data_IF_726388669239
#
_entry.id   IF_726388669239
#
_cell.length_a   1.000
_cell.length_b   1.000
_cell.length_c   1.000
_cell.angle_alpha   90.00
_cell.angle_beta   90.00
_cell.angle_gamma   90.00
#
_symmetry.space_group_name_H-M   'P 1'
#
loop_
_entity.id
_entity.type
_entity.pdbx_description
1 polymer ?
#
# COMPACT_ATOMS: atom_id res chain seq x y z
N UNK A 1 -3.36 55.15 -6.22
CA UNK A 1 -3.86 53.93 -7.06
C UNK A 1 -2.66 52.79 -7.02
N UNK A 2 -1.97 52.99 -6.50
CA UNK A 2 0.03 52.31 -6.26
C UNK A 2 -0.03 51.55 -4.97
N UNK A 3 -0.54 52.14 -4.25
CA UNK A 3 -0.04 51.15 -2.96
C UNK A 3 -0.73 49.62 -2.40
N UNK A 4 -1.89 49.66 -3.28
CA UNK A 4 -2.70 48.30 -3.08
C UNK A 4 -1.97 47.05 -4.34
N UNK A 5 -1.28 47.60 -4.77
CA UNK A 5 -0.21 46.74 -5.82
C UNK A 5 0.59 45.84 -5.58
N UNK A 6 1.28 47.23 -4.59
CA UNK A 6 2.29 46.68 -3.33
C UNK A 6 2.31 45.71 -2.96
N UNK A 7 1.19 45.86 -1.83
CA UNK A 7 0.51 45.10 -0.49
C UNK A 7 0.32 44.20 -1.47
N UNK A 8 -0.60 43.57 -2.34
CA UNK A 8 -0.79 42.68 -2.83
C UNK A 8 0.14 41.51 -3.45
N UNK A 9 1.62 42.09 -4.29
CA UNK A 9 2.94 41.71 -4.19
C UNK A 9 3.45 41.13 -2.79
N UNK A 10 3.39 41.97 -2.24
CA UNK A 10 4.22 41.39 -0.54
C UNK A 10 3.77 40.58 0.03
N UNK A 11 1.91 40.41 0.10
CA UNK A 11 1.30 38.78 0.44
C UNK A 11 1.04 38.05 -0.35
N UNK A 12 1.79 38.00 -1.71
CA UNK A 12 1.75 36.90 -2.84
C UNK A 12 3.21 35.81 -2.40
N UNK A 13 4.16 37.79 -2.14
CA UNK A 13 5.35 36.61 -1.55
C UNK A 13 5.67 36.33 -0.34
N UNK A 14 5.13 36.57 0.54
CA UNK A 14 4.99 35.67 2.05
C UNK A 14 3.85 34.63 2.04
N UNK A 15 3.13 34.64 0.99
CA UNK A 15 2.07 33.35 0.66
C UNK A 15 3.23 32.41 -0.13
N UNK A 16 3.79 33.18 -0.91
CA UNK A 16 5.06 31.77 -1.53
C UNK A 16 5.77 30.91 -0.80
N UNK A 17 6.53 31.95 0.24
CA UNK A 17 7.49 31.98 0.88
C UNK A 17 7.10 30.64 2.01
N UNK A 18 5.16 30.94 2.82
CA UNK A 18 4.86 30.21 3.58
C UNK A 18 4.43 28.43 2.75
N UNK A 19 3.91 28.83 1.98
CA UNK A 19 3.86 27.54 0.61
C UNK A 19 4.83 26.58 0.59
N UNK A 20 5.98 27.62 0.66
CA UNK A 20 7.80 26.93 0.49
C UNK A 20 7.87 26.14 1.85
N UNK A 21 7.21 26.22 3.04
CA UNK A 21 7.34 26.23 4.18
C UNK A 21 6.25 24.74 4.55
N UNK A 22 4.80 24.69 3.25
CA UNK A 22 4.36 23.24 3.94
C UNK A 22 5.15 22.12 3.84
N UNK A 23 5.94 21.30 4.86
CA UNK A 23 6.06 19.90 4.86
C UNK A 23 5.04 18.80 4.84
N UNK A 24 4.23 17.98 3.84
CA UNK A 24 3.64 17.16 3.83
C UNK A 24 4.40 15.91 3.82
N UNK A 25 3.94 14.88 4.95
CA UNK A 25 4.64 13.84 5.39
C UNK A 25 2.70 12.67 4.81
N UNK A 26 3.21 11.86 4.34
CA UNK A 26 2.36 10.25 4.55
C UNK A 26 3.01 9.56 5.29
N UNK A 27 2.33 8.20 5.94
CA UNK A 27 2.54 7.06 6.56
C UNK A 27 3.54 6.07 5.51
N UNK A 28 4.20 5.53 5.92
CA UNK A 28 4.92 4.41 5.10
C UNK A 28 3.84 3.36 4.68
N UNK A 29 3.57 3.05 3.84
CA UNK A 29 3.20 2.32 2.45
C UNK A 29 3.23 1.67 1.24
N UNK A 30 4.68 0.16 1.82
CA UNK A 30 4.61 -0.58 0.44
C UNK A 30 5.32 0.22 -0.07
N UNK A 31 5.44 0.36 -1.57
CA UNK A 31 6.25 0.53 -2.12
C UNK A 31 5.81 2.38 -2.96
N UNK A 32 4.41 2.70 -2.36
CA UNK A 32 4.02 3.84 -3.30
C UNK A 32 4.85 5.07 -2.79
N UNK A 33 5.85 5.45 -2.00
CA UNK A 33 6.24 6.35 -1.63
C UNK A 33 6.48 7.35 -2.87
N UNK A 34 7.39 7.06 -4.05
CA UNK A 34 6.88 7.51 -5.12
C UNK A 34 5.87 8.54 -5.62
N UNK A 35 4.62 7.93 -5.13
CA UNK A 35 3.34 8.53 -5.75
C UNK A 35 2.90 9.41 -4.97
N UNK A 36 3.17 9.44 -3.52
CA UNK A 36 2.84 10.22 -2.31
C UNK A 36 3.79 11.49 -2.73
N UNK A 37 5.04 11.09 -3.35
CA UNK A 37 5.77 11.94 -3.41
C UNK A 37 5.55 13.31 -4.81
N UNK A 38 5.40 12.54 -5.87
CA UNK A 38 4.60 13.40 -6.80
C UNK A 38 3.50 13.82 -6.83
N UNK A 39 2.48 13.63 -6.09
CA UNK A 39 1.04 13.88 -5.31
C UNK A 39 1.30 15.15 -4.81
N UNK A 40 2.52 15.09 -3.99
CA UNK A 40 2.46 15.96 -3.16
C UNK A 40 3.13 17.52 -3.94
N UNK A 41 4.12 16.90 -4.28
CA UNK A 41 5.79 18.30 -5.24
C UNK A 41 4.27 18.67 -6.29
N UNK A 42 3.37 17.61 -7.02
CA UNK A 42 3.48 18.43 -8.72
C UNK A 42 2.00 18.79 -8.46
N UNK A 43 1.37 18.04 -7.52
CA UNK A 43 -0.43 18.13 -7.59
C UNK A 43 -0.74 19.49 -6.49
N UNK A 44 -0.01 18.86 -5.19
CA UNK A 44 -0.12 20.12 -3.72
C UNK A 44 0.90 21.11 -4.48
N UNK A 45 1.73 21.30 -4.96
CA UNK A 45 2.67 22.29 -5.11
C UNK A 45 3.59 22.55 -3.44
N UNK A 46 3.47 21.81 -2.71
CA UNK A 46 3.91 21.45 -1.70
C UNK A 46 5.26 20.71 -1.48
N UNK A 47 5.64 20.77 -0.24
CA UNK A 47 7.64 19.75 0.11
C UNK A 47 6.91 18.76 0.75
N UNK A 48 7.59 17.55 0.20
CA UNK A 48 7.29 16.03 0.36
C UNK A 48 8.40 15.95 1.36
N UNK A 49 7.81 15.44 3.02
CA UNK A 49 8.76 14.81 3.98
C UNK A 49 8.94 13.41 3.72
N UNK A 50 9.93 12.31 3.23
CA UNK A 50 10.31 11.06 3.18
C UNK A 50 10.37 10.54 4.22
N UNK A 51 10.16 9.50 4.69
CA UNK A 51 10.53 9.11 6.39
C UNK A 51 11.57 8.07 5.98
N UNK A 52 12.71 7.78 6.77
CA UNK A 52 13.55 6.65 6.71
C UNK A 52 12.99 5.76 6.81
N UNK A 53 13.41 4.59 6.39
CA UNK A 53 13.08 3.33 6.99
C UNK A 53 12.77 3.29 8.37
N UNK A 54 11.32 2.55 8.74
CA UNK A 54 10.60 2.39 10.09
C UNK A 54 11.93 1.31 11.03
N UNK A 55 11.71 1.72 11.71
CA UNK A 55 12.77 1.35 13.27
C UNK A 55 11.62 0.56 14.54
N UNK A 56 12.38 -0.40 15.60
CA UNK A 56 11.75 -1.22 16.16
C UNK A 56 10.94 0.24 17.34
N UNK A 57 11.76 1.09 16.80
CA UNK A 57 11.48 2.48 17.64
C UNK A 57 9.97 3.21 17.26
N UNK A 58 10.20 3.29 15.78
CA UNK A 58 8.93 3.48 15.31
C UNK A 58 7.54 3.07 15.95
N UNK A 59 7.55 1.80 15.85
CA UNK A 59 6.43 1.14 16.26
C UNK A 59 6.55 1.05 18.23
N UNK A 60 7.53 0.94 18.56
CA UNK A 60 6.78 1.26 20.43
C UNK A 60 6.49 2.61 19.94
N UNK A 61 6.76 3.70 19.34
CA UNK A 61 6.17 4.84 19.32
C UNK A 61 4.64 5.20 19.27
N UNK A 62 4.36 4.35 18.01
CA UNK A 62 2.97 4.26 17.85
C UNK A 62 2.07 3.19 19.04
N UNK A 63 2.61 2.13 19.72
CA UNK A 63 2.20 1.31 20.75
C UNK A 63 1.95 2.28 21.89
N UNK A 64 2.74 2.87 22.19
CA UNK A 64 2.65 3.78 23.64
C UNK A 64 1.59 4.79 23.97
N UNK A 65 1.24 5.53 22.64
CA UNK A 65 0.26 6.35 22.43
C UNK A 65 -1.24 5.66 22.08
N UNK A 66 -1.32 4.38 21.59
CA UNK A 66 -2.65 3.54 21.32
C UNK A 66 -2.68 2.61 22.16
N UNK A 67 -4.41 2.54 21.67
CA UNK A 67 -4.95 1.47 23.06
C UNK A 67 -4.38 0.12 22.23
N UNK A 68 -4.31 -1.32 23.32
CA UNK A 68 -4.15 -3.08 22.56
C UNK A 68 -4.92 -2.80 22.15
N UNK A 69 -6.89 -2.11 21.46
CA UNK A 69 -7.42 -2.72 21.36
C UNK A 69 -8.09 -2.23 19.87
N UNK A 70 -6.94 -1.39 19.24
CA UNK A 70 -7.01 -1.01 17.56
C UNK A 70 -6.67 -2.12 17.25
N UNK A 71 -6.46 -1.94 16.11
CA UNK A 71 -5.60 -3.03 14.74
C UNK A 71 -4.35 -2.11 14.72
N UNK A 72 -3.12 -3.69 14.11
CA UNK A 72 -1.82 -2.80 14.38
C UNK A 72 -1.26 -1.88 13.27
N UNK A 73 -2.39 -1.74 12.00
CA UNK A 73 -1.73 -1.11 11.54
C UNK A 73 -1.74 0.62 11.87
N UNK A 74 -3.41 0.65 12.84
CA UNK A 74 -3.45 2.03 13.67
C UNK A 74 -2.19 2.40 14.03
N UNK A 75 -1.59 1.64 14.67
CA UNK A 75 -0.22 1.87 15.69
C UNK A 75 1.16 1.97 14.81
N UNK A 76 1.47 1.59 13.89
CA UNK A 76 2.21 1.82 13.13
C UNK A 76 2.23 2.88 11.93
N UNK A 77 1.25 3.71 11.55
CA UNK A 77 0.56 4.72 11.35
C UNK A 77 1.04 5.61 12.31
N UNK A 78 0.60 5.34 13.54
CA UNK A 78 0.63 6.83 14.77
C UNK A 78 2.38 6.89 14.52
N UNK A 79 3.18 5.54 14.70
CA UNK A 79 4.68 5.62 14.46
C UNK A 79 5.14 6.14 13.94
N UNK A 80 4.39 6.22 12.61
CA UNK A 80 5.12 6.86 11.39
C UNK A 80 4.94 8.33 11.21
N UNK A 81 3.52 8.86 11.58
CA UNK A 81 3.21 10.27 11.60
C UNK A 81 3.98 10.84 12.95
N UNK A 82 4.33 9.80 14.25
CA UNK A 82 5.17 10.74 15.20
C UNK A 82 6.28 11.31 14.65
N UNK A 83 7.02 10.18 13.93
CA UNK A 83 8.55 10.46 13.10
C UNK A 83 8.60 11.87 12.51
N UNK A 84 7.41 12.24 11.64
CA UNK A 84 7.09 13.05 10.27
C UNK A 84 7.05 14.22 11.31
N UNK A 85 6.42 14.58 12.29
CA UNK A 85 6.37 15.54 13.31
C UNK A 85 7.30 16.43 13.53
N UNK A 86 8.01 15.04 13.82
CA UNK A 86 9.58 15.10 15.15
C UNK A 86 10.07 15.30 14.11
N UNK A 87 10.36 15.24 12.68
CA UNK A 87 11.46 15.69 11.57
C UNK A 87 10.16 17.05 11.34
N UNK A 88 9.55 17.86 11.09
CA UNK A 88 9.39 19.08 10.99
C UNK A 88 8.36 19.30 9.71
N UNK A 89 7.24 17.81 9.70
CA UNK A 89 6.41 18.13 8.44
C UNK A 89 5.67 18.81 9.86
N UNK A 90 4.15 19.76 8.65
CA UNK A 90 3.53 20.07 9.50
C UNK A 90 1.76 20.22 8.84
N UNK A 91 2.27 19.00 8.11
CA UNK A 91 0.55 18.77 6.89
C UNK A 91 1.05 16.69 7.01
N UNK A 92 0.37 16.60 7.61
CA UNK A 92 -0.09 14.75 8.23
C UNK A 92 -1.22 14.83 7.30
N UNK A 93 -1.24 13.56 5.99
CA UNK A 93 -1.93 12.68 5.09
C UNK A 93 -2.52 11.67 5.45
N UNK A 94 -4.31 11.51 5.62
CA UNK A 94 -4.32 10.11 6.28
C UNK A 94 -5.53 9.70 5.19
N UNK A 95 -5.39 8.35 4.87
CA UNK A 95 -6.38 7.97 3.80
C UNK A 95 -8.16 7.07 4.54
N UNK A 96 -8.99 7.27 3.96
CA UNK A 96 -9.94 6.80 4.34
C UNK A 96 -9.99 5.41 4.07
N UNK A 97 -11.33 4.65 4.56
CA UNK A 97 -11.24 3.83 4.01
C UNK A 97 -12.74 2.96 4.66
N UNK A 98 -13.66 1.78 4.48
CA UNK A 98 -14.94 1.53 5.03
C UNK A 98 -14.90 1.05 6.33
N UNK A 99 -13.89 0.64 6.96
CA UNK A 99 -13.63 -0.13 7.84
C UNK A 99 -13.43 0.90 9.30
N UNK A 100 -12.37 0.48 10.27
CA UNK A 100 -12.04 1.67 11.45
C UNK A 100 -11.07 2.81 10.49
N UNK A 101 -10.44 2.29 9.43
CA UNK A 101 -9.61 3.49 8.56
C UNK A 101 -10.81 4.45 8.70
N UNK A 102 -11.72 4.71 8.10
CA UNK A 102 -12.97 5.57 8.43
C UNK A 102 -12.50 6.63 9.10
N UNK A 103 -11.84 6.45 10.45
CA UNK A 103 -12.10 6.97 11.85
C UNK A 103 -10.57 7.41 12.20
N UNK A 104 -9.69 7.16 11.50
CA UNK A 104 -8.23 6.81 11.53
C UNK A 104 -7.65 8.19 12.03
N UNK A 105 -7.79 9.09 11.06
CA UNK A 105 -7.56 10.22 11.03
C UNK A 105 -8.05 10.99 12.43
N UNK A 106 -9.52 11.15 12.35
CA UNK A 106 -9.85 12.15 13.76
C UNK A 106 -9.00 11.66 14.87
N UNK A 107 -9.07 10.13 15.03
CA UNK A 107 -8.55 9.55 16.46
C UNK A 107 -6.84 10.11 16.69
N UNK A 108 -6.32 9.76 15.57
CA UNK A 108 -4.97 10.11 15.38
C UNK A 108 -4.81 11.72 15.88
N UNK A 109 -5.27 12.04 15.03
CA UNK A 109 -5.10 13.69 15.69
C UNK A 109 -5.73 13.85 16.55
N UNK A 110 -6.44 13.53 17.50
CA UNK A 110 -6.67 13.95 18.49
C UNK A 110 -6.00 13.81 19.66
N UNK A 111 -5.02 12.31 19.91
CA UNK A 111 -3.81 11.59 20.34
C UNK A 111 -3.01 12.45 20.00
N UNK A 112 -2.30 13.09 18.79
CA UNK A 112 -0.77 13.80 18.26
C UNK A 112 -1.14 14.98 19.28
N UNK A 113 -2.38 15.70 19.20
CA UNK A 113 -2.71 17.09 19.45
C UNK A 113 -2.52 17.13 20.88
N UNK A 114 -3.25 15.96 21.93
CA UNK A 114 -2.95 15.61 23.21
C UNK A 114 -1.22 15.62 23.56
N UNK A 115 -0.84 15.12 22.93
CA UNK A 115 0.49 14.55 23.15
C UNK A 115 1.59 16.07 22.48
N UNK A 116 0.78 17.05 22.49
CA UNK A 116 1.60 18.44 22.40
C UNK A 116 1.58 18.77 20.84
N UNK A 117 1.32 18.13 19.68
CA UNK A 117 2.07 18.01 18.60
C UNK A 117 0.83 19.59 17.84
N UNK A 118 1.43 20.25 16.99
CA UNK A 118 0.44 21.17 16.28
C UNK A 118 0.79 20.93 14.89
N UNK A 119 -0.07 20.73 14.13
CA UNK A 119 -0.20 20.57 12.45
C UNK A 119 -1.81 20.56 11.97
N UNK A 120 -1.74 20.26 10.59
CA UNK A 120 -2.68 20.21 9.56
C UNK A 120 -2.60 18.88 9.87
N UNK A 121 -3.97 18.30 9.81
CA UNK A 121 -4.46 16.59 9.22
C UNK A 121 -5.38 16.84 7.96
N UNK A 122 -4.80 16.52 6.85
CA UNK A 122 -5.27 16.01 5.29
C UNK A 122 -5.69 14.93 5.68
N UNK A 123 -7.42 14.64 6.12
CA UNK A 123 -7.65 13.11 6.18
C UNK A 123 -8.89 12.93 5.22
N UNK A 124 -8.82 11.96 4.09
CA UNK A 124 -9.57 12.10 2.92
C UNK A 124 -10.78 11.56 3.45
N UNK A 125 -11.01 11.29 4.81
CA UNK A 125 -12.21 10.42 5.20
C UNK A 125 -13.18 11.71 5.64
N UNK A 126 -12.44 12.86 5.70
CA UNK A 126 -13.49 13.55 5.97
C UNK A 126 -14.12 14.25 4.13
N UNK A 127 -15.40 14.16 4.53
CA UNK A 127 -16.30 14.47 3.36
C UNK A 127 -16.03 13.95 2.23
N UNK A 128 -16.24 12.19 2.75
CA UNK A 128 -16.51 11.24 1.87
C UNK A 128 -17.54 11.48 0.89
N UNK A 129 -19.05 11.69 1.78
CA UNK A 129 -19.78 12.51 0.72
C UNK A 129 -19.89 12.96 0.03
N UNK A 130 -18.93 13.97 -0.47
CA UNK A 130 -18.78 15.10 -1.49
C UNK A 130 -18.38 14.52 -2.56
N UNK A 131 -17.05 13.20 -2.33
CA UNK A 131 -16.13 12.49 -3.11
C UNK A 131 -14.76 13.76 -3.41
N UNK A 132 -14.78 13.82 -4.86
CA UNK A 132 -13.51 14.44 -5.20
C UNK A 132 -13.48 15.33 -5.20
N UNK A 133 -14.76 16.25 -5.15
CA UNK A 133 -14.99 17.89 -5.35
C UNK A 133 -14.60 18.57 -3.68
N UNK A 134 -14.73 17.30 -2.47
CA UNK A 134 -14.90 17.59 -1.55
C UNK A 134 -13.35 17.96 -1.16
N UNK A 135 -12.74 16.75 -1.47
CA UNK A 135 -10.84 16.74 -1.54
C UNK A 135 -10.40 17.55 -2.01
N UNK A 136 -10.74 18.01 -3.47
CA UNK A 136 -10.24 18.83 -3.32
C UNK A 136 -9.81 20.28 -2.83
N UNK A 137 -10.90 20.69 -2.58
CA UNK A 137 -11.41 21.99 -1.51
C UNK A 137 -10.54 21.61 -0.34
N UNK A 138 -10.34 20.56 0.49
CA UNK A 138 -9.86 20.33 1.73
C UNK A 138 -8.42 20.75 0.94
N UNK A 139 -7.38 19.68 0.20
CA UNK A 139 -6.68 20.31 -0.61
C UNK A 139 -5.64 21.55 -0.44
N UNK A 140 -6.93 22.20 -1.11
CA UNK A 140 -6.98 23.95 -1.46
C UNK A 140 -6.96 24.86 0.13
N UNK A 141 -7.63 24.17 1.12
CA UNK A 141 -7.87 25.22 2.03
C UNK A 141 -6.67 24.81 3.53
N UNK A 142 -6.32 23.39 3.30
CA UNK A 142 -5.54 22.82 4.37
C UNK A 142 -4.04 22.95 3.88
N UNK A 143 -3.57 22.86 2.37
CA UNK A 143 -2.39 22.61 1.64
C UNK A 143 -1.76 23.89 1.31
N UNK A 144 -2.56 24.18 0.24
CA UNK A 144 -2.31 25.33 -0.87
C UNK A 144 -3.46 25.72 -1.81
N UNK A 145 -4.08 27.07 -1.14
CA UNK A 145 -4.79 27.50 -1.83
C UNK A 145 -4.63 28.17 -2.94
N UNK A 146 -3.47 28.19 -3.92
CA UNK A 146 -2.77 28.64 -4.86
C UNK A 146 -2.47 27.51 -5.70
N UNK A 147 -3.05 26.16 -5.92
CA UNK A 147 -2.63 25.13 -6.50
C UNK A 147 -3.51 25.88 -8.17
N UNK A 148 -2.67 25.28 -9.00
CA UNK A 148 -3.01 25.51 -10.80
C UNK A 148 -4.08 24.41 -10.93
N UNK A 149 -4.92 24.60 -10.79
CA UNK A 149 -5.91 23.50 -10.91
C UNK A 149 -5.70 22.30 -12.57
N UNK A 150 -5.88 23.43 -13.70
CA UNK A 150 -5.29 22.37 -14.68
C UNK A 150 -4.09 21.60 -15.01
N UNK A 151 -3.36 22.26 -14.17
CA UNK A 151 -1.73 21.36 -14.14
C UNK A 151 -2.41 20.27 -13.04
N UNK A 152 -2.80 20.71 -12.24
CA UNK A 152 -2.84 19.47 -10.93
C UNK A 152 -4.24 18.10 -11.61
N UNK A 153 -4.96 18.62 -11.99
CA UNK A 153 -5.57 17.68 -12.67
C UNK A 153 -4.90 16.48 -13.64
N UNK A 154 -3.72 17.66 -14.43
CA UNK A 154 -3.56 16.34 -15.50
C UNK A 154 -1.98 15.91 -14.30
N UNK A 155 -1.62 16.34 -13.52
CA UNK A 155 -0.29 15.41 -12.77
C UNK A 155 -1.30 14.59 -11.82
N UNK A 156 -2.38 14.30 -11.22
CA UNK A 156 -3.46 13.73 -10.70
C UNK A 156 -3.38 12.11 -11.66
N UNK A 157 -3.68 12.46 -12.62
CA UNK A 157 -3.67 11.63 -13.86
C UNK A 157 -2.39 10.54 -14.30
N UNK A 158 -1.46 11.71 -13.85
CA UNK A 158 -0.30 10.68 -13.90
C UNK A 158 0.22 10.07 -12.95
N UNK A 159 -0.04 10.47 -11.72
CA UNK A 159 -0.17 9.48 -10.24
C UNK A 159 -1.05 8.29 -10.32
N UNK A 160 -2.02 8.43 -10.82
CA UNK A 160 -2.82 7.70 -11.36
C UNK A 160 -2.21 6.51 -12.42
N UNK A 161 -1.03 6.79 -13.43
CA UNK A 161 -0.42 6.13 -14.35
C UNK A 161 0.70 6.10 -13.37
N UNK A 162 1.05 6.56 -12.39
CA UNK A 162 2.60 5.97 -11.77
C UNK A 162 2.13 4.85 -10.80
N UNK A 163 1.30 4.84 -10.10
CA UNK A 163 0.60 3.58 -9.18
C UNK A 163 0.28 2.49 -9.80
N UNK A 164 -0.28 2.43 -11.34
CA UNK A 164 -0.75 1.74 -11.95
C UNK A 164 0.70 0.78 -12.38
N UNK A 165 2.00 1.76 -12.98
CA UNK A 165 3.02 1.02 -12.98
C UNK A 165 3.60 0.39 -12.47
N UNK A 166 3.28 0.91 -10.78
CA UNK A 166 4.11 0.35 -9.53
C UNK A 166 3.67 -1.06 -9.45
N UNK A 167 2.19 -1.14 -9.80
CA UNK A 167 1.92 -2.53 -9.39
C UNK A 167 1.91 -3.48 -10.59
N UNK A 168 1.81 -3.04 -11.44
CA UNK A 168 2.34 -3.85 -12.79
C UNK A 168 3.74 -4.73 -13.32
N UNK A 169 4.92 -3.37 -12.53
CA UNK A 169 6.02 -4.06 -12.34
C UNK A 169 6.07 -4.77 -11.35
N UNK A 170 5.29 -4.53 -9.79
CA UNK A 170 5.60 -5.31 -8.65
C UNK A 170 5.14 -6.94 -8.68
N UNK A 171 4.10 -6.46 -9.98
CA UNK A 171 3.33 -8.06 -10.21
C UNK A 171 4.26 -9.30 -11.13
N UNK A 172 4.67 -8.20 -11.89
CA UNK A 172 6.00 -9.18 -12.50
C UNK A 172 7.43 -9.25 -11.59
N UNK A 173 7.48 -8.51 -11.27
CA UNK A 173 8.75 -9.58 -10.17
C UNK A 173 8.35 -10.20 -9.02
N UNK A 174 7.44 -10.36 -8.62
CA UNK A 174 6.67 -11.11 -7.43
C UNK A 174 6.47 -12.44 -8.24
N UNK A 175 6.19 -12.39 -9.88
CA UNK A 175 6.08 -13.78 -10.72
C UNK A 175 7.47 -14.51 -11.06
N UNK A 176 8.55 -13.32 -10.76
CA UNK A 176 9.86 -14.06 -10.97
C UNK A 176 11.21 -13.73 -10.34
N UNK A 177 11.37 -12.99 -9.81
CA UNK A 177 12.39 -12.80 -9.13
C UNK A 177 12.66 -13.95 -7.71
N UNK A 178 11.89 -14.67 -7.76
CA UNK A 178 12.27 -16.50 -6.71
C UNK A 178 12.59 -16.99 -7.46
N UNK A 179 13.34 -16.72 -9.22
CA UNK A 179 13.85 -17.57 -9.84
C UNK A 179 15.46 -16.94 -10.71
N UNK A 180 15.59 -15.89 -9.93
CA UNK A 180 16.73 -15.38 -10.69
C UNK A 180 17.98 -15.98 -10.52
N UNK A 181 18.65 -15.74 -11.53
CA UNK A 181 20.30 -16.72 -11.18
C UNK A 181 21.04 -15.91 -10.84
N UNK A 182 21.22 -14.63 -10.48
CA UNK A 182 22.26 -13.97 -9.85
C UNK A 182 21.58 -13.27 -8.69
N UNK A 183 21.87 -13.77 -7.43
CA UNK A 183 20.98 -13.01 -6.30
C UNK A 183 20.88 -11.69 -6.04
N UNK A 184 19.46 -10.76 -5.90
CA UNK A 184 19.27 -9.28 -5.66
C UNK A 184 19.42 -9.10 -7.09
N UNK A 185 19.68 -9.68 -7.88
CA UNK A 185 19.58 -9.09 -9.63
C UNK A 185 17.99 -7.90 -9.69
N UNK A 186 16.80 -8.70 -9.19
CA UNK A 186 15.43 -8.14 -9.36
C UNK A 186 15.83 -6.83 -8.64
N UNK A 187 16.07 -6.94 -7.11
CA UNK A 187 16.74 -5.95 -6.36
C UNK A 187 16.89 -4.78 -6.85
N UNK A 188 18.32 -5.44 -7.55
CA UNK A 188 18.69 -4.05 -7.57
C UNK A 188 17.83 -3.02 -8.72
N UNK A 189 17.30 -3.88 -9.98
CA UNK A 189 16.37 -3.29 -10.80
C UNK A 189 15.04 -2.47 -10.44
N UNK A 190 14.48 -3.34 -8.98
CA UNK A 190 13.31 -2.21 -8.52
C UNK A 190 13.82 -1.22 -7.75
N UNK A 191 15.03 -1.33 -7.04
CA UNK A 191 15.98 -0.32 -6.88
C UNK A 191 16.09 0.71 -7.27
N UNK A 192 16.50 0.56 -8.24
CA UNK A 192 16.76 1.69 -9.92
C UNK A 192 15.64 2.40 -9.96
N UNK A 193 14.30 1.50 -10.34
CA UNK A 193 13.18 1.76 -10.71
C UNK A 193 12.50 2.87 -9.58
N UNK A 194 12.45 2.51 -8.29
CA UNK A 194 12.06 3.54 -7.26
C UNK A 194 13.04 4.94 -7.22
N UNK A 195 14.04 4.90 -7.32
CA UNK A 195 14.93 6.40 -7.44
C UNK A 195 14.44 6.90 -8.75
N UNK A 196 14.50 6.13 -9.82
CA UNK A 196 13.65 6.68 -11.32
C UNK A 196 12.32 7.48 -11.04
N UNK A 197 11.65 6.78 -9.92
CA UNK A 197 10.04 7.49 -9.83
C UNK A 197 10.49 8.49 -9.36
N UNK A 198 11.06 8.45 -8.11
CA UNK A 198 11.21 9.47 -6.99
C UNK A 198 11.94 10.83 -7.53
N UNK A 199 12.27 11.04 -8.44
CA UNK A 199 13.17 11.90 -9.96
C UNK A 199 12.09 12.24 -10.83
N UNK A 200 11.41 11.18 -11.55
CA UNK A 200 10.14 11.74 -12.16
C UNK A 200 9.66 13.31 -12.49
N UNK A 201 9.35 14.09 -13.06
CA UNK A 201 8.70 15.26 -12.99
C UNK A 201 7.43 14.98 -13.88
N UNK A 202 7.41 14.42 -14.61
CA UNK A 202 6.11 14.20 -15.44
C UNK A 202 5.35 13.11 -15.88
N UNK A 203 4.77 12.99 -16.58
CA UNK A 203 3.95 11.84 -17.04
C UNK A 203 5.03 10.94 -18.05
N UNK A 204 5.83 11.49 -18.97
CA UNK A 204 6.74 11.00 -19.83
C UNK A 204 7.73 10.39 -19.03
N UNK A 205 8.88 10.99 -18.00
CA UNK A 205 9.49 10.16 -17.12
C UNK A 205 9.01 8.87 -16.14
N UNK A 206 7.99 9.63 -16.19
CA UNK A 206 6.88 7.80 -15.55
C UNK A 206 6.58 6.41 -16.57
N UNK A 207 6.69 7.08 -17.81
CA UNK A 207 6.31 6.07 -19.05
C UNK A 207 8.11 5.92 -19.26
N UNK A 208 8.98 6.15 -19.24
CA UNK A 208 10.21 6.10 -19.63
C UNK A 208 10.62 5.08 -18.84
N UNK A 209 10.81 5.54 -17.08
CA UNK A 209 11.30 4.80 -15.81
C UNK A 209 10.70 3.52 -16.23
N UNK A 210 9.40 2.87 -16.13
CA UNK A 210 8.18 1.51 -16.16
C UNK A 210 9.19 1.00 -17.45
N UNK A 211 9.45 1.67 -18.61
CA UNK A 211 9.42 0.76 -19.88
C UNK A 211 11.22 0.37 -19.51
N UNK A 212 12.42 1.04 -19.21
CA UNK A 212 13.58 0.88 -18.49
C UNK A 212 13.63 -0.11 -17.85
N UNK A 213 12.87 0.12 -16.86
CA UNK A 213 12.17 -1.15 -15.55
C UNK A 213 11.57 -2.76 -16.20
N UNK A 214 10.85 -2.48 -16.94
CA UNK A 214 10.57 -3.66 -17.77
C UNK A 214 11.00 -4.55 -18.21
N UNK A 215 12.19 -3.61 -19.50
CA UNK A 215 13.05 -4.29 -20.42
C UNK A 215 14.41 -4.82 -19.80
N UNK A 216 14.59 -3.99 -18.47
CA UNK A 216 15.12 -4.72 -17.42
C UNK A 216 15.49 -6.05 -16.75
N UNK A 217 14.16 -6.09 -16.18
CA UNK A 217 13.76 -6.84 -15.49
C UNK A 217 13.38 -8.05 -16.53
N UNK A 218 12.65 -8.67 -17.74
CA UNK A 218 12.77 -9.03 -19.03
C UNK A 218 14.22 -9.17 -19.15
N UNK A 219 15.25 -8.50 -19.08
CA UNK A 219 16.25 -9.18 -19.78
C UNK A 219 17.29 -10.07 -18.82
N UNK A 220 16.74 -10.25 -17.56
CA UNK A 220 17.50 -10.79 -16.57
C UNK A 220 17.35 -12.61 -16.45
N UNK A 221 18.80 -13.34 -16.72
CA UNK A 221 18.53 -14.63 -16.67
C UNK A 221 17.73 -15.17 -15.23
N UNK A 222 17.02 -15.30 -15.32
CA UNK A 222 16.13 -16.52 -14.47
C UNK A 222 15.99 -18.41 -15.00
N UNK A 223 15.86 -19.34 -13.71
CA UNK A 223 15.99 -20.28 -13.67
C UNK A 223 14.53 -21.17 -13.30
N UNK A 224 13.06 -20.29 -13.90
CA UNK A 224 12.17 -20.59 -13.51
C UNK A 224 11.83 -22.21 -13.93
N UNK A 225 11.11 -23.27 -13.42
CA UNK A 225 10.75 -24.41 -14.18
C UNK A 225 9.33 -24.38 -14.83
N UNK A 226 9.52 -25.13 -15.73
CA UNK A 226 8.30 -25.03 -16.47
C UNK A 226 6.43 -25.11 -15.65
N UNK A 227 6.91 -25.94 -14.52
CA UNK A 227 5.89 -26.13 -13.62
C UNK A 227 6.18 -25.04 -12.31
N UNK A 228 6.49 -23.72 -11.95
CA UNK A 228 7.11 -23.64 -10.70
C UNK A 228 5.34 -23.86 -9.24
N UNK A 229 6.09 -23.83 -8.33
CA UNK A 229 5.26 -23.42 -7.14
C UNK A 229 4.74 -22.87 -7.18
N UNK A 230 3.40 -22.09 -6.74
CA UNK A 230 2.30 -20.87 -7.03
C UNK A 230 1.60 -20.49 -6.18
N UNK A 231 1.62 -19.26 -5.62
CA UNK A 231 1.21 -18.91 -4.24
C UNK A 231 0.34 -17.65 -4.09
N UNK A 232 -0.70 -17.55 -4.10
CA UNK A 232 -2.07 -16.75 -4.56
C UNK A 232 -1.83 -16.24 -2.72
N UNK A 233 -1.13 -14.57 -2.74
CA UNK A 233 -1.71 -13.76 -1.09
C UNK A 233 -2.86 -13.14 -1.23
N UNK A 234 -3.30 -13.39 -0.26
CA UNK A 234 -4.91 -12.64 0.02
C UNK A 234 -5.06 -11.77 1.10
N UNK A 235 -5.59 -11.42 1.61
CA UNK A 235 -5.62 -10.43 3.20
C UNK A 235 -5.92 -8.75 3.09
N UNK A 236 -5.68 -8.05 3.98
CA UNK A 236 -5.65 -6.91 3.88
C UNK A 236 -4.79 -5.60 3.06
N UNK A 237 -4.66 -4.52 3.15
CA UNK A 237 -4.34 -3.81 2.47
C UNK A 237 -2.74 -3.00 3.05
N UNK A 238 -2.78 -2.99 4.53
CA UNK A 238 -2.02 -2.88 5.55
C UNK A 238 -1.11 -3.91 6.09
N UNK A 239 -1.36 -5.13 5.71
CA UNK A 239 -0.41 -6.30 6.05
C UNK A 239 -0.27 -7.12 4.91
N UNK A 240 -0.86 -7.61 3.90
CA UNK A 240 -0.71 -8.49 2.75
C UNK A 240 -0.02 -7.77 1.79
N UNK A 241 -0.09 -6.13 1.42
CA UNK A 241 0.68 -5.96 1.07
C UNK A 241 1.93 -4.90 1.59
N UNK A 242 1.83 -4.20 2.49
CA UNK A 242 3.08 -3.68 3.25
C UNK A 242 4.10 -5.03 4.33
N UNK A 243 5.32 -4.99 3.36
CA UNK A 243 6.37 -5.65 3.41
C UNK A 243 6.74 -5.89 4.79
N UNK A 244 6.71 -4.41 5.80
CA UNK A 244 7.17 -3.85 7.05
C UNK A 244 5.97 -4.50 7.92
N UNK A 245 5.24 -4.98 7.51
CA UNK A 245 3.61 -5.60 8.58
C UNK A 245 3.64 -6.56 8.24
N UNK A 246 4.35 -7.30 7.58
CA UNK A 246 4.07 -8.84 7.43
C UNK A 246 5.12 -9.70 7.45
N UNK A 247 6.38 -9.06 7.90
CA UNK A 247 7.85 -9.61 8.26
C UNK A 247 8.52 -9.75 6.76
N UNK A 248 7.96 -9.31 5.95
CA UNK A 248 9.15 -9.79 4.13
C UNK A 248 8.47 -10.46 3.63
N UNK A 249 7.03 -11.49 4.24
CA UNK A 249 6.49 -12.44 3.84
C UNK A 249 6.87 -12.72 2.15
N UNK A 250 6.86 -11.59 1.58
CA UNK A 250 6.74 -11.50 -0.06
C UNK A 250 8.56 -12.33 -0.57
N UNK A 251 9.73 -11.58 0.03
CA UNK A 251 10.98 -11.94 -0.05
C UNK A 251 10.80 -13.52 0.44
N UNK A 252 10.54 -13.88 1.95
CA UNK A 252 10.59 -15.11 2.27
C UNK A 252 10.31 -16.01 1.40
N UNK A 253 9.26 -16.03 0.70
CA UNK A 253 8.11 -16.78 0.02
C UNK A 253 9.16 -17.10 -1.68
N UNK A 254 9.08 -15.31 -2.18
CA UNK A 254 10.66 -15.87 -3.52
C UNK A 254 11.87 -16.11 -2.89
N UNK A 255 12.80 -16.50 -1.74
CA UNK A 255 13.82 -17.38 -1.34
C UNK A 255 13.50 -18.67 -1.72
N UNK A 256 12.45 -19.45 -1.30
CA UNK A 256 11.82 -20.59 -1.42
C UNK A 256 11.77 -20.66 -2.95
N UNK A 257 12.19 -20.23 -4.18
CA UNK A 257 11.54 -20.47 -5.60
C UNK A 257 10.18 -20.60 -5.53
N UNK A 258 9.30 -19.57 -5.06
CA UNK A 258 7.96 -19.86 -5.89
C UNK A 258 7.93 -18.29 -7.00
N UNK A 259 6.50 -18.94 -7.10
CA UNK A 259 6.08 -17.57 -8.30
C UNK A 259 5.13 -17.12 -7.48
N UNK A 260 5.01 -15.80 -6.77
CA UNK A 260 3.78 -15.21 -6.31
C UNK A 260 3.03 -14.49 -6.62
N UNK A 261 1.53 -14.44 -6.54
CA UNK A 261 0.60 -13.60 -7.03
C UNK A 261 -0.26 -12.63 -6.33
N UNK A 262 -0.32 -11.51 -6.33
CA UNK A 262 -1.11 -10.83 -5.10
C UNK A 262 -1.96 -9.67 -5.92
N UNK A 263 -3.52 -10.01 -5.84
CA UNK A 263 -4.34 -9.40 -6.60
C UNK A 263 -4.74 -8.23 -5.93
N UNK A 264 -4.53 -8.18 -4.54
CA UNK A 264 -5.01 -6.61 -3.84
C UNK A 264 -3.58 -5.70 -3.76
N UNK A 265 -3.82 -4.85 -4.47
CA UNK A 265 -3.09 -3.49 -4.98
C UNK A 265 -4.05 -2.41 -4.89
N UNK A 266 -2.96 -1.06 -4.73
CA UNK A 266 -3.82 0.06 -5.24
C UNK A 266 -5.06 0.29 -6.66
N UNK A 267 -4.29 -0.10 -7.15
CA UNK A 267 -4.74 -0.26 -9.01
C UNK A 267 -6.32 -0.75 -8.88
N UNK A 268 -5.90 -2.21 -8.36
CA UNK A 268 -7.15 -2.96 -8.37
C UNK A 268 -8.11 -2.39 -7.51
N UNK A 269 -8.08 -2.02 -6.28
CA UNK A 269 -8.88 -1.41 -5.02
C UNK A 269 -9.63 -0.01 -5.86
N UNK A 270 -8.81 1.03 -6.25
CA UNK A 270 -9.23 2.35 -6.51
C UNK A 270 -9.63 2.48 -7.65
N UNK A 271 -8.91 1.74 -8.61
CA UNK A 271 -9.23 2.10 -10.15
C UNK A 271 -10.36 0.66 -10.66
N UNK A 272 -9.77 -0.36 -10.69
CA UNK A 272 -10.47 -1.53 -10.92
C UNK A 272 -11.46 -2.07 -9.91
N UNK A 273 -11.81 -1.94 -9.14
CA UNK A 273 -13.20 -2.05 -7.99
C UNK A 273 -14.10 -1.67 -8.17
N UNK A 274 -14.72 -2.83 -8.58
CA UNK A 274 -16.60 -2.77 -9.06
C UNK A 274 -17.19 -3.80 -7.87
N UNK A 275 -17.43 -3.56 -6.87
CA UNK A 275 -18.39 -4.28 -5.85
C UNK A 275 -19.42 -5.12 -5.86
N UNK A 276 -20.34 -4.66 -6.74
CA UNK A 276 -21.23 -5.26 -7.13
C UNK A 276 -20.81 -6.60 -8.40
N UNK A 277 -20.07 -6.36 -9.10
CA UNK A 277 -19.29 -7.15 -9.88
C UNK A 277 -18.47 -7.81 -9.26
N UNK A 278 -17.39 -7.93 -8.41
CA UNK A 278 -16.96 -8.49 -7.61
C UNK A 278 -17.96 -9.52 -6.99
N UNK A 279 -18.45 -9.32 -5.86
CA UNK A 279 -19.43 -10.02 -5.67
C UNK A 279 -20.09 -11.08 -6.63
N UNK A 280 -20.46 -10.73 -7.49
CA UNK A 280 -21.59 -11.71 -8.50
C UNK A 280 -20.84 -12.66 -9.05
N UNK A 281 -19.11 -12.08 -9.07
CA UNK A 281 -18.35 -13.43 -9.32
C UNK A 281 -17.87 -14.19 -8.44
N UNK A 282 -18.54 -14.11 -7.24
CA UNK A 282 -18.23 -14.72 -6.20
C UNK A 282 -19.64 -15.31 -5.47
N UNK A 283 -20.60 -15.20 -5.73
CA UNK A 283 -21.80 -15.22 -5.59
C UNK A 283 -22.20 -16.64 -5.15
N UNK A 284 -21.98 -17.77 -4.98
CA UNK A 284 -21.80 -18.73 -4.04
C UNK A 284 -21.21 -18.78 -2.78
N UNK A 285 -20.16 -18.01 -2.90
CA UNK A 285 -19.28 -17.50 -0.76
C UNK A 285 -20.08 -16.06 -0.66
N UNK A 286 -20.50 -14.98 -1.93
CA UNK A 286 -20.53 -13.91 -1.17
C UNK A 286 -22.15 -13.75 -1.42
N UNK A 287 -22.92 -13.14 -0.29
CA UNK A 287 -24.40 -12.72 -0.75
C UNK A 287 -24.21 -11.42 -0.46
N UNK A 288 -23.59 -10.65 0.31
CA UNK A 288 -23.78 -8.94 0.84
C UNK A 288 -22.27 -8.76 0.50
N UNK A 289 -22.44 -7.23 0.21
CA UNK A 289 -21.25 -6.88 0.55
C UNK A 289 -20.05 -6.54 2.27
N UNK A 290 -18.91 -7.59 2.04
CA UNK A 290 -18.38 -7.62 2.83
C UNK A 290 -17.56 -6.90 3.39
N UNK A 291 -17.62 -5.67 2.76
CA UNK A 291 -16.61 -4.13 3.21
C UNK A 291 -15.42 -4.25 2.73
N UNK A 292 -14.21 -3.82 3.33
CA UNK A 292 -13.09 -3.35 2.30
C UNK A 292 -12.59 -4.02 1.54
N UNK A 293 -12.07 -5.04 1.96
CA UNK A 293 -11.18 -6.24 1.28
C UNK A 293 -12.10 -7.33 1.05
N UNK A 294 -12.51 -7.68 2.35
CA UNK A 294 -12.85 -9.02 2.42
C UNK A 294 -13.64 -9.60 0.74
N UNK A 295 -14.23 -8.90 -0.08
CA UNK A 295 -14.87 -9.44 -1.31
C UNK A 295 -13.96 -9.43 -2.70
N UNK A 296 -12.85 -8.60 -2.36
CA UNK A 296 -11.61 -8.61 -3.25
C UNK A 296 -10.35 -10.14 -2.70
N UNK A 297 -10.22 -10.12 -1.11
CA UNK A 297 -10.30 -11.60 -1.05
C UNK A 297 -10.35 -12.55 -1.15
N UNK A 298 -11.87 -12.65 -1.26
CA UNK A 298 -12.68 -14.26 -1.60
C UNK A 298 -12.48 -14.46 -2.70
N UNK A 299 -13.11 -13.13 -3.80
CA UNK A 299 -12.73 -13.54 -5.41
C UNK A 299 -11.41 -13.63 -5.68
N UNK A 300 -10.34 -12.84 -5.20
CA UNK A 300 -9.28 -13.41 -5.59
C UNK A 300 -8.38 -14.79 -5.07
N UNK A 301 -8.72 -15.33 -3.84
CA UNK A 301 -8.65 -16.54 -3.14
C UNK A 301 -9.57 -17.67 -4.18
N UNK A 302 -10.70 -17.58 -4.70
CA UNK A 302 -11.43 -18.52 -5.58
C UNK A 302 -10.96 -18.40 -6.98
N UNK A 303 -10.47 -17.26 -7.93
CA UNK A 303 -9.32 -16.80 -9.10
C UNK A 303 -8.03 -17.82 -9.02
N UNK A 304 -7.30 -17.83 -7.79
CA UNK A 304 -6.48 -18.69 -7.67
C UNK A 304 -6.58 -20.51 -7.73
N UNK A 305 -7.39 -20.53 -7.06
CA UNK A 305 -8.35 -21.86 -6.72
C UNK A 305 -8.51 -22.72 -8.22
N UNK A 306 -9.86 -21.60 -9.08
CA UNK A 306 -9.98 -21.93 -10.30
C UNK A 306 -8.64 -22.37 -11.57
N UNK A 307 -7.73 -21.66 -11.26
CA UNK A 307 -6.33 -20.99 -12.04
C UNK A 307 -5.76 -22.21 -11.65
N UNK A 308 -5.76 -23.24 -10.51
CA UNK A 308 -4.43 -23.95 -10.06
C UNK A 308 -3.21 -23.83 -9.57
N UNK A 309 -3.47 -23.19 -8.93
CA UNK A 309 -2.34 -22.37 -7.87
C UNK A 309 -2.12 -23.52 -6.73
N UNK A 310 -0.90 -23.73 -6.41
CA UNK A 310 -0.46 -24.72 -5.57
C UNK A 310 -1.22 -24.48 -4.24
N UNK A 311 -1.23 -23.39 -4.03
CA UNK A 311 -1.71 -22.99 -2.14
C UNK A 311 -1.71 -21.11 -1.90
N UNK A 312 -2.94 -21.09 -1.34
CA UNK A 312 -2.86 -19.71 -0.67
C UNK A 312 -2.13 -19.32 0.39
N UNK A 313 -1.93 -18.06 0.69
CA UNK A 313 -1.41 -17.39 2.07
C UNK A 313 -2.47 -15.73 2.50
N UNK A 314 -2.97 -16.82 3.66
CA UNK A 314 -4.23 -15.50 3.89
C UNK A 314 -3.19 -14.96 5.08
N UNK A 315 -2.63 -13.20 4.55
CA UNK A 315 -1.96 -12.21 5.68
C UNK A 315 -2.82 -11.42 5.93
N UNK A 316 -3.37 -11.07 7.27
CA UNK A 316 -3.89 -9.99 8.00
C UNK A 316 -3.43 -9.38 9.57
N UNK A 317 -3.99 -8.06 9.89
CA UNK A 317 -3.12 -7.75 11.17
C UNK A 317 -4.25 -8.59 11.96
N UNK A 318 -3.81 -8.64 13.00
CA UNK A 318 -4.48 -8.61 14.53
C UNK A 318 -5.56 -7.69 14.49
N UNK A 319 -6.82 -8.45 15.02
CA UNK A 319 -8.18 -7.34 14.77
C UNK A 319 -8.60 -6.63 13.80
N UNK A 320 -7.92 -7.30 12.77
CA UNK A 320 -9.07 -6.82 11.22
C UNK A 320 -10.40 -7.63 10.91
N UNK A 321 -11.13 -7.12 11.55
CA UNK A 321 -12.56 -7.88 11.32
C UNK A 321 -12.89 -8.25 9.97
N UNK A 322 -12.96 -7.17 8.81
CA UNK A 322 -13.10 -8.15 7.50
C UNK A 322 -12.49 -9.05 7.43
N UNK A 323 -11.26 -9.30 7.54
CA UNK A 323 -10.51 -10.55 7.08
C UNK A 323 -10.67 -11.57 8.15
N UNK A 324 -11.04 -11.50 9.84
CA UNK A 324 -11.72 -12.87 9.94
C UNK A 324 -12.68 -13.21 9.32
N UNK A 325 -13.64 -12.32 9.12
CA UNK A 325 -14.82 -12.97 8.66
C UNK A 325 -14.93 -13.64 7.44
N UNK A 326 -13.39 -13.47 6.95
CA UNK A 326 -13.16 -14.10 5.34
C UNK A 326 -12.85 -15.59 5.89
N UNK A 327 -12.39 -15.77 6.80
CA UNK A 327 -11.73 -17.12 7.08
C UNK A 327 -12.58 -18.44 6.97
N UNK A 328 -13.69 -18.07 7.72
CA UNK A 328 -15.09 -19.35 6.95
C UNK A 328 -14.90 -19.57 5.94
N UNK A 329 -15.05 -18.74 4.80
CA UNK A 329 -15.47 -18.83 3.50
C UNK A 329 -14.18 -19.33 2.78
N UNK A 330 -12.82 -18.67 3.09
CA UNK A 330 -11.61 -19.49 2.65
C UNK A 330 -11.13 -21.11 3.23
N UNK A 331 -11.91 -20.68 4.19
CA UNK A 331 -11.79 -22.39 4.72
C UNK A 331 -12.54 -23.18 3.80
N UNK A 332 -13.72 -22.69 3.21
CA UNK A 332 -14.73 -23.69 2.20
C UNK A 332 -14.15 -23.83 0.56
N UNK A 333 -13.61 -22.25 0.28
CA UNK A 333 -12.96 -22.29 -0.93
C UNK A 333 -11.22 -23.41 -0.57
N UNK A 334 -11.14 -23.77 0.42
CA UNK A 334 -10.03 -24.52 0.46
C UNK A 334 -10.43 -26.06 0.00
N UNK A 335 -11.30 -26.38 1.03
CA UNK A 335 -12.44 -27.66 0.82
C UNK A 335 -12.65 -27.81 -0.29
N UNK A 336 -13.51 -27.00 -1.24
CA UNK A 336 -14.55 -27.13 -2.55
C UNK A 336 -12.95 -27.20 -3.88
N UNK A 337 -12.11 -26.67 -4.06
CA UNK A 337 -11.43 -26.60 -4.66
C UNK A 337 -9.81 -27.45 -4.34
N UNK A 338 -9.68 -28.03 -3.05
CA UNK A 338 -8.75 -28.67 -2.44
C UNK A 338 -7.59 -27.94 -2.52
N UNK A 339 -7.10 -26.57 -2.54
CA UNK A 339 -6.11 -25.87 -2.75
C UNK A 339 -5.82 -25.40 -0.88
N UNK A 340 -4.19 -25.85 -0.21
CA UNK A 340 -4.06 -25.56 0.81
C UNK A 340 -4.45 -23.76 0.92
N UNK A 341 -4.38 -23.38 2.31
CA UNK A 341 -4.64 -21.77 2.52
C UNK A 341 -3.74 -22.18 3.84
N UNK A 342 -2.94 -21.08 3.88
CA UNK A 342 -2.15 -20.78 5.04
C UNK A 342 -2.75 -19.77 6.12
N UNK A 343 -2.77 -19.32 6.99
CA UNK A 343 -3.49 -18.30 7.84
C UNK A 343 -2.55 -18.12 8.82
N UNK A 344 -2.22 -16.56 8.25
CA UNK A 344 -0.95 -15.47 9.12
C UNK A 344 -2.22 -14.31 9.25
N UNK A 345 -1.72 -14.44 11.27
CA UNK A 345 -2.18 -13.40 11.70
C UNK A 345 -1.12 -12.48 12.16
N UNK A 346 -0.75 -11.13 12.15
CA UNK A 346 0.55 -10.31 12.45
C UNK A 346 -0.05 -8.92 13.25
N UNK A 347 0.70 -9.05 14.58
CA UNK A 347 0.36 -8.19 15.39
C UNK A 347 2.28 -7.35 15.74
N UNK A 348 2.34 -6.52 16.63
CA UNK A 348 3.29 -5.66 16.57
C UNK A 348 4.46 -6.32 17.30
N UNK A 349 3.85 -7.97 17.96
CA UNK A 349 4.84 -8.54 19.35
C UNK A 349 5.28 -9.83 18.34
N UNK A 350 4.56 -9.95 16.90
CA UNK A 350 5.03 -11.03 16.32
C UNK A 350 6.48 -11.23 15.79
N UNK A 351 7.10 -12.67 15.87
CA UNK A 351 8.18 -12.75 15.81
C UNK A 351 8.77 -13.76 14.86
N UNK A 352 9.87 -13.46 14.18
CA UNK A 352 10.20 -13.63 12.98
C UNK A 352 10.66 -15.27 12.70
N UNK A 353 10.89 -16.17 13.43
CA UNK A 353 11.47 -17.67 13.44
C UNK A 353 10.14 -18.12 12.99
N UNK A 354 8.99 -17.64 14.16
CA UNK A 354 7.80 -18.29 14.27
C UNK A 354 6.94 -18.56 12.57
N UNK A 355 7.45 -17.61 12.04
CA UNK A 355 7.07 -16.93 10.63
C UNK A 355 7.42 -18.26 9.38
N UNK A 356 8.93 -17.70 9.63
CA UNK A 356 9.91 -18.95 8.71
C UNK A 356 9.10 -20.34 8.96
N UNK A 357 9.44 -21.00 10.04
CA UNK A 357 9.18 -22.78 10.34
C UNK A 357 7.87 -22.64 9.84
N UNK A 358 6.86 -21.68 10.02
CA UNK A 358 5.39 -22.21 9.02
C UNK A 358 5.40 -21.89 7.45
N UNK A 359 6.06 -20.70 7.51
CA UNK A 359 6.43 -21.11 5.48
C UNK A 359 6.85 -22.09 5.51
N UNK A 360 7.84 -22.53 5.43
CA UNK A 360 8.64 -23.58 5.45
C UNK A 360 7.92 -24.90 5.18
N UNK A 361 7.25 -25.34 6.53
CA UNK A 361 6.13 -26.29 6.39
C UNK A 361 5.39 -26.00 5.46
N UNK A 362 4.83 -24.72 4.87
CA UNK A 362 3.60 -24.96 4.25
C UNK A 362 4.28 -25.17 3.03
N UNK A 363 5.20 -24.77 2.15
CA UNK A 363 5.90 -24.70 0.66
C UNK A 363 6.36 -26.52 0.74
N UNK A 364 6.70 -27.14 1.74
CA UNK A 364 7.49 -28.39 1.15
C UNK A 364 6.57 -29.44 1.63
N UNK A 365 4.48 -28.99 1.88
CA UNK A 365 3.67 -29.39 1.99
C UNK A 365 3.03 -29.37 0.69
N UNK A 366 3.32 -28.14 -0.25
CA UNK A 366 2.96 -27.60 -1.17
C UNK A 366 3.58 -28.77 -2.41
N UNK A 367 5.59 -28.84 -1.92
CA UNK A 367 6.12 -29.20 -2.98
C UNK A 367 5.80 -30.81 -2.84
N UNK A 368 5.55 -31.35 -2.19
CA UNK A 368 5.24 -33.16 -1.94
C UNK A 368 4.19 -33.48 -2.65
N UNK A 369 2.93 -32.43 -2.85
CA UNK A 369 1.53 -32.44 -3.14
C UNK A 369 1.82 -32.22 -4.84
N UNK A 370 2.78 -31.71 -5.06
CA UNK A 370 2.96 -31.22 -6.46
C UNK A 370 3.53 -32.72 -7.07
N UNK A 371 4.70 -32.94 -6.50
CA UNK A 371 5.24 -34.25 -7.20
C UNK A 371 4.53 -35.59 -6.93
N UNK A 372 3.60 -35.80 -5.96
CA UNK A 372 2.83 -36.67 -6.03
C UNK A 372 1.88 -36.82 -7.11
N UNK A 373 1.53 -35.27 -8.08
CA UNK A 373 0.89 -34.93 -9.17
C UNK A 373 1.42 -35.04 -10.52
N UNK A 374 2.33 -34.94 -10.51
CA UNK A 374 3.45 -34.65 -11.87
C UNK A 374 3.97 -36.21 -12.42
#
# INVERSE_FOLDING_TARGET
MTDKSREKRQRKALRKQRHKMTKVAFFRYGYYEPAFRFFTERVLDAEFLPLPTATRQTIELGERLSTDYVCTPFKHILGDFIEALDQGANVLVQFGGPCRLGYYGELQESILRDAGYDFVMLNFSEHNDQGPLGWAKDCLKKVNPDINIPHAVVQLAAVANMAKKLDDARDYYLANAGFECERGSFKRVWDAYMDDLNAAACDDDINEAYKRCMDAMRGLPIDKPANPIRIGIVGELFTAFDERSNLGLDEKLLNMRTEIHRYLNLTHRFIHYNEPNLRVSAGEYLLYDMGPTSTMTIVAARRYAERGFDGIVHAKSAGCTPEIDCEPVLQRISSDYRIPTLYLTYDAQTSDTGLDTRLEAFYDMLAMKKESHS
#
